data_IF_426395475867
#
_entry.id   IF_426395475867
#
_cell.length_a   1.000
_cell.length_b   1.000
_cell.length_c   1.000
_cell.angle_alpha   90.00
_cell.angle_beta   90.00
_cell.angle_gamma   90.00
#
_symmetry.space_group_name_H-M   'P 1'
#
loop_
_entity.id
_entity.type
_entity.pdbx_description
1 polymer ?
#
# COMPACT_ATOMS: atom_id res chain seq x y z
N UNK A 1 -14.78 -25.45 -2.42
CA UNK A 1 -14.13 -25.63 -3.68
C UNK A 1 -14.13 -23.51 -3.88
N UNK A 2 -13.26 -23.25 -4.58
CA UNK A 2 -11.85 -23.57 -5.00
C UNK A 2 -11.10 -22.78 -4.40
N UNK A 3 -9.67 -23.72 -4.14
CA UNK A 3 -8.73 -23.03 -3.67
C UNK A 3 -8.05 -22.27 -5.05
N UNK A 4 -7.34 -21.12 -5.05
CA UNK A 4 -6.68 -20.92 -6.86
C UNK A 4 -5.40 -21.67 -6.51
N UNK A 5 -4.84 -22.85 -6.16
CA UNK A 5 -4.07 -22.96 -6.70
C UNK A 5 -2.94 -23.37 -7.89
N UNK A 6 -3.95 -22.74 -9.00
CA UNK A 6 -3.43 -23.28 -10.32
C UNK A 6 -2.41 -22.33 -11.05
N UNK A 7 -1.55 -23.22 -11.87
CA UNK A 7 -0.39 -22.23 -12.69
C UNK A 7 -1.56 -20.78 -13.46
N UNK A 8 -0.87 -19.42 -13.31
CA UNK A 8 -0.80 -18.49 -14.07
C UNK A 8 -0.93 -18.76 -15.71
N UNK A 9 -1.97 -18.70 -16.26
CA UNK A 9 -2.52 -19.40 -17.63
C UNK A 9 -2.22 -17.93 -18.67
N UNK A 10 -1.60 -16.65 -18.07
CA UNK A 10 -1.50 -15.58 -18.89
C UNK A 10 -0.02 -16.01 -20.31
N UNK A 11 -0.04 -15.32 -21.01
CA UNK A 11 0.92 -15.60 -22.38
C UNK A 11 1.58 -14.44 -21.82
N UNK A 12 1.59 -13.84 -21.07
CA UNK A 12 2.88 -13.16 -20.50
C UNK A 12 3.13 -12.74 -19.23
N UNK A 13 4.54 -12.22 -18.75
CA UNK A 13 4.89 -12.07 -17.50
C UNK A 13 4.18 -10.89 -17.13
N UNK A 14 3.63 -10.50 -15.94
CA UNK A 14 3.13 -9.43 -15.04
C UNK A 14 3.34 -9.20 -13.56
N UNK A 15 3.54 -8.09 -13.48
CA UNK A 15 4.04 -8.22 -11.87
C UNK A 15 2.50 -7.20 -11.30
N UNK A 16 2.18 -7.89 -10.19
CA UNK A 16 0.97 -7.37 -9.34
C UNK A 16 1.67 -6.80 -8.24
N UNK A 17 1.23 -5.86 -7.74
CA UNK A 17 1.63 -5.40 -6.21
C UNK A 17 0.15 -4.79 -5.53
N UNK A 18 0.48 -5.36 -4.06
CA UNK A 18 -0.83 -4.97 -3.36
C UNK A 18 -0.10 -4.37 -2.24
N UNK A 19 -0.98 -2.94 -2.18
CA UNK A 19 -0.40 -1.69 -0.94
C UNK A 19 -1.73 -1.89 -0.03
N UNK A 20 -1.55 -2.62 0.90
CA UNK A 20 -2.50 -2.75 2.24
C UNK A 20 -1.96 -1.16 2.85
N UNK A 21 -2.57 -0.01 2.93
CA UNK A 21 -2.51 1.01 3.58
C UNK A 21 -3.39 1.16 4.54
N UNK A 22 -2.76 1.33 5.92
CA UNK A 22 -3.59 0.82 7.09
C UNK A 22 -3.93 2.80 7.66
N UNK A 23 -4.19 2.69 8.69
CA UNK A 23 -4.12 4.00 9.33
C UNK A 23 -3.13 4.35 10.33
N UNK A 24 -2.57 3.17 10.80
CA UNK A 24 -1.49 2.94 11.58
C UNK A 24 -0.06 2.52 10.63
N UNK A 25 -0.47 1.44 10.29
CA UNK A 25 0.88 0.49 9.58
C UNK A 25 0.38 -0.01 8.37
N UNK A 26 1.33 -0.26 7.31
CA UNK A 26 1.13 -0.04 5.94
C UNK A 26 1.67 -1.34 5.80
N UNK A 27 1.43 -2.55 4.90
CA UNK A 27 2.09 -3.56 4.14
C UNK A 27 2.14 -3.49 2.96
N UNK A 28 3.27 -4.03 2.24
CA UNK A 28 3.41 -4.29 0.65
C UNK A 28 3.67 -5.83 0.83
N UNK A 29 3.09 -5.82 -0.61
CA UNK A 29 3.22 -7.71 -0.98
C UNK A 29 3.46 -7.12 -2.80
N UNK A 30 4.06 -8.52 -3.42
CA UNK A 30 3.83 -8.48 -5.14
C UNK A 30 4.16 -10.29 -5.07
N UNK A 31 3.53 -10.38 -6.77
CA UNK A 31 3.91 -11.59 -7.40
C UNK A 31 3.91 -11.14 -8.29
N UNK A 32 5.24 -11.97 -8.86
CA UNK A 32 5.52 -12.13 -10.51
C UNK A 32 4.90 -13.50 -10.74
N UNK A 33 3.65 -13.20 -12.12
CA UNK A 33 3.02 -14.15 -12.14
C UNK A 33 3.80 -14.65 -13.65
N UNK A 34 4.64 -15.54 -13.86
CA UNK A 34 5.36 -16.48 -15.07
C UNK A 34 3.86 -17.87 -15.34
N UNK A 35 4.02 -17.17 -16.97
CA UNK A 35 3.13 -18.10 -17.48
C UNK A 35 3.45 -19.56 -17.36
N UNK A 36 2.57 -20.95 -16.81
CA UNK A 36 2.64 -21.80 -16.06
C UNK A 36 2.93 -22.20 -14.75
N UNK A 37 3.30 -21.13 -13.81
CA UNK A 37 3.73 -21.22 -12.96
C UNK A 37 2.47 -20.81 -11.69
N UNK A 38 2.74 -21.46 -10.85
CA UNK A 38 1.93 -20.82 -9.60
C UNK A 38 2.25 -19.31 -8.71
N UNK A 39 1.62 -18.38 -9.03
CA UNK A 39 2.08 -17.08 -8.21
C UNK A 39 2.10 -17.45 -7.08
N UNK A 40 3.37 -16.62 -6.66
CA UNK A 40 3.85 -16.86 -5.14
C UNK A 40 4.09 -15.35 -4.62
N UNK A 41 3.25 -15.32 -3.66
CA UNK A 41 3.12 -14.10 -2.69
C UNK A 41 4.31 -13.55 -2.04
N UNK A 42 4.83 -12.41 -2.51
CA UNK A 42 6.62 -11.90 -1.40
C UNK A 42 5.99 -10.78 -0.70
N UNK A 43 6.65 -10.54 0.53
CA UNK A 43 6.70 -9.61 1.36
C UNK A 43 7.38 -8.73 0.85
N UNK A 44 7.28 -7.47 1.01
CA UNK A 44 8.03 -6.19 0.69
C UNK A 44 9.07 -5.89 2.32
N UNK A 45 10.04 -6.62 2.40
CA UNK A 45 10.62 -6.59 3.93
C UNK A 45 12.19 -5.62 3.93
N UNK A 46 12.21 -4.48 4.35
CA UNK A 46 13.98 -4.31 4.81
C UNK A 46 14.03 -4.42 5.47
N UNK A 47 14.35 -5.87 5.78
CA UNK A 47 14.80 -6.52 7.09
C UNK A 47 15.78 -8.13 6.52
N UNK A 48 17.15 -8.26 7.04
CA UNK A 48 18.01 -9.16 6.74
C UNK A 48 17.27 -10.67 7.66
N UNK A 49 16.38 -10.22 8.14
CA UNK A 49 15.64 -11.43 9.42
C UNK A 49 14.62 -12.52 8.81
N UNK A 50 15.40 -13.06 8.74
CA UNK A 50 14.73 -14.55 7.58
C UNK A 50 13.36 -15.05 8.65
N UNK A 51 12.52 -14.54 9.37
CA UNK A 51 11.73 -14.50 10.22
C UNK A 51 10.08 -14.69 9.59
N UNK A 52 10.19 -14.59 8.72
CA UNK A 52 8.71 -14.53 8.03
C UNK A 52 7.33 -13.33 8.44
N UNK A 53 8.36 -12.35 9.37
CA UNK A 53 7.46 -11.34 9.41
C UNK A 53 7.04 -10.05 8.60
N UNK A 54 5.85 -9.89 8.24
CA UNK A 54 5.74 -8.91 7.39
C UNK A 54 6.27 -7.30 7.92
N UNK A 55 7.43 -6.78 7.56
CA UNK A 55 8.06 -5.19 7.86
C UNK A 55 6.44 -4.45 7.99
N UNK A 56 6.33 -4.17 8.98
CA UNK A 56 5.08 -2.76 9.00
C UNK A 56 5.59 -1.59 8.67
N UNK A 57 5.26 -0.95 7.90
CA UNK A 57 5.90 0.42 6.67
C UNK A 57 5.03 1.69 8.41
N UNK A 58 5.17 2.38 8.56
CA UNK A 58 4.79 3.29 9.58
C UNK A 58 3.61 4.34 8.67
N UNK A 59 2.68 4.61 8.67
CA UNK A 59 1.30 5.00 7.94
C UNK A 59 1.42 6.60 8.60
N UNK A 60 2.52 7.36 7.92
CA UNK A 60 3.13 8.63 8.14
C UNK A 60 3.72 9.62 7.36
N UNK A 61 3.40 11.08 7.30
CA UNK A 61 4.16 11.83 6.35
C UNK A 61 4.36 12.62 6.67
N UNK A 62 5.56 13.26 6.53
CA UNK A 62 6.08 14.86 6.96
C UNK A 62 6.02 15.75 5.83
N UNK A 63 5.52 16.69 6.01
CA UNK A 63 5.16 17.87 4.35
C UNK A 63 5.87 19.17 5.26
N UNK A 64 6.53 19.51 4.27
CA UNK A 64 6.98 21.00 4.40
C UNK A 64 5.66 21.99 4.79
N UNK A 65 6.35 23.26 5.08
CA UNK A 65 5.24 24.26 4.73
C UNK A 65 4.67 25.25 3.19
N UNK A 66 5.08 24.27 2.40
CA UNK A 66 5.05 24.20 0.60
C UNK A 66 4.22 23.23 0.34
N UNK A 67 3.57 22.26 1.25
CA UNK A 67 3.51 20.67 0.99
C UNK A 67 4.18 19.53 0.30
N UNK A 68 5.44 19.96 0.47
CA UNK A 68 6.20 19.01 -0.20
C UNK A 68 6.54 17.80 0.71
N UNK A 69 6.29 16.47 0.34
CA UNK A 69 7.07 15.63 0.93
C UNK A 69 8.45 15.31 1.83
N UNK A 70 9.10 15.27 2.57
CA UNK A 70 9.99 15.32 3.73
C UNK A 70 10.16 14.18 3.75
N UNK A 71 9.35 13.45 4.63
CA UNK A 71 10.06 11.83 4.91
C UNK A 71 8.44 11.39 4.96
N UNK A 72 8.61 9.90 4.58
CA UNK A 72 7.38 9.04 4.41
C UNK A 72 7.95 7.79 5.29
N UNK A 73 6.91 6.61 5.76
CA UNK A 73 6.76 5.04 6.09
C UNK A 73 7.95 5.38 6.69
N UNK A 74 8.98 4.25 6.62
CA UNK A 74 9.89 4.01 7.66
C UNK A 74 11.27 5.18 8.18
N UNK A 75 10.74 6.21 6.81
CA UNK A 75 12.11 7.35 7.17
C UNK A 75 11.81 7.89 7.66
N UNK A 76 9.77 8.36 8.47
CA UNK A 76 9.38 9.18 9.15
C UNK A 76 9.31 8.45 10.84
N UNK A 77 10.29 7.65 10.68
CA UNK A 77 10.54 7.23 12.29
C UNK A 77 11.86 7.06 12.49
N UNK A 78 13.00 7.45 11.40
CA UNK A 78 14.35 7.60 11.61
C UNK A 78 14.63 8.59 12.98
N UNK A 79 15.99 8.55 13.63
CA UNK A 79 16.37 8.91 14.80
C UNK A 79 16.64 10.35 14.03
N UNK A 80 15.82 11.07 14.88
CA UNK A 80 16.19 12.68 15.03
C UNK A 80 15.23 13.41 14.03
N UNK A 81 14.40 12.37 13.91
CA UNK A 81 13.06 13.19 12.71
C UNK A 81 12.44 14.08 13.43
N UNK A 82 12.16 14.14 14.58
CA UNK A 82 11.44 15.21 15.22
C UNK A 82 11.81 16.24 15.70
N UNK A 83 13.47 16.21 15.74
CA UNK A 83 14.26 17.10 16.02
C UNK A 83 14.22 18.61 14.90
N UNK A 84 14.38 17.18 13.75
CA UNK A 84 14.17 18.01 11.99
C UNK A 84 13.11 18.41 12.38
N UNK A 85 12.12 17.73 12.23
CA UNK A 85 10.69 18.04 11.77
C UNK A 85 10.68 19.92 12.64
N UNK A 86 10.81 19.53 13.88
CA UNK A 86 10.73 20.46 14.52
C UNK A 86 11.33 21.70 14.08
N UNK A 87 12.68 21.90 13.51
CA UNK A 87 13.88 22.92 13.00
C UNK A 87 13.57 23.14 11.68
N UNK A 88 12.74 22.46 10.81
CA UNK A 88 12.55 22.96 9.71
C UNK A 88 10.49 23.13 9.48
N UNK A 89 10.15 23.07 10.91
CA UNK A 89 8.71 23.46 10.29
C UNK A 89 7.82 22.45 9.64
N UNK A 90 8.23 21.08 9.79
CA UNK A 90 7.22 20.08 8.91
C UNK A 90 6.16 19.32 9.69
N UNK A 91 5.33 19.62 9.11
CA UNK A 91 3.98 18.85 9.68
C UNK A 91 3.81 17.68 9.73
N UNK A 92 3.66 16.78 10.17
CA UNK A 92 2.77 15.57 10.46
C UNK A 92 1.99 15.04 9.91
N UNK A 93 1.46 14.05 9.39
CA UNK A 93 0.31 13.57 8.82
C UNK A 93 0.02 12.32 9.21
N UNK A 94 -0.38 11.55 10.41
CA UNK A 94 -0.98 10.72 10.65
C UNK A 94 -2.21 10.71 10.35
N UNK A 95 -2.65 9.21 10.42
CA UNK A 95 -4.45 8.32 10.64
C UNK A 95 -4.82 8.86 9.02
N UNK A 96 -4.30 9.87 8.32
CA UNK A 96 -4.89 10.59 7.20
C UNK A 96 -5.85 9.19 6.16
N UNK A 97 -6.04 8.34 6.45
CA UNK A 97 -6.90 7.41 5.99
C UNK A 97 -8.11 7.30 6.42
N UNK A 98 -8.43 7.59 7.59
CA UNK A 98 -9.56 8.09 8.56
C UNK A 98 -10.40 9.09 8.00
N UNK A 99 -9.75 10.05 6.97
CA UNK A 99 -10.29 11.13 6.28
C UNK A 99 -10.96 10.75 5.10
N UNK A 100 -10.71 9.13 4.51
CA UNK A 100 -11.17 8.95 3.35
C UNK A 100 -12.65 8.45 4.11
N UNK A 101 -13.58 8.15 5.06
CA UNK A 101 -13.90 7.15 5.91
C UNK A 101 -15.39 7.57 4.86
N UNK A 102 -16.50 6.96 5.12
CA UNK A 102 -17.81 7.07 4.66
C UNK A 102 -17.97 8.38 6.29
N UNK A 103 -18.90 9.90 5.28
CA UNK A 103 -19.64 10.51 6.42
C UNK A 103 -21.13 9.78 7.24
N UNK A 104 -21.14 9.08 8.04
CA UNK A 104 -21.35 8.79 8.45
C UNK A 104 -22.25 10.00 9.13
N UNK A 105 -23.66 9.98 8.83
CA UNK A 105 -24.45 11.42 9.89
C UNK A 105 -24.19 11.06 11.45
N UNK A 106 -24.16 11.79 12.07
CA UNK A 106 -23.95 11.69 13.67
C UNK A 106 -22.77 11.23 14.31
N UNK A 107 -21.46 10.97 13.81
CA UNK A 107 -20.36 10.75 14.35
C UNK A 107 -18.98 11.71 14.55
N UNK A 108 -19.33 13.04 14.93
CA UNK A 108 -18.69 14.26 15.15
C UNK A 108 -17.75 13.82 16.18
N UNK A 109 -17.89 12.80 17.28
CA UNK A 109 -16.90 13.06 18.45
C UNK A 109 -16.09 12.02 17.67
N UNK A 110 -15.80 11.17 16.71
CA UNK A 110 -14.68 10.63 16.36
C UNK A 110 -14.03 11.39 15.42
N UNK A 111 -14.76 12.25 15.12
CA UNK A 111 -13.83 13.26 14.30
C UNK A 111 -13.09 14.15 14.67
N UNK A 112 -13.30 14.42 15.96
CA UNK A 112 -12.64 15.51 16.90
C UNK A 112 -10.99 15.09 17.20
N UNK A 113 -11.08 13.57 17.15
CA UNK A 113 -9.71 12.64 17.59
C UNK A 113 -9.08 12.57 16.41
N UNK A 114 -9.17 12.91 15.05
CA UNK A 114 -8.42 12.65 13.96
C UNK A 114 -7.61 13.70 13.73
N UNK A 115 -6.34 13.40 13.76
CA UNK A 115 -5.36 14.98 12.89
C UNK A 115 -5.38 15.42 12.17
N UNK A 116 -5.40 16.66 12.01
CA UNK A 116 -5.99 17.43 11.06
C UNK A 116 -5.21 17.48 9.69
N UNK A 117 -5.65 17.29 8.59
CA UNK A 117 -4.62 17.13 7.11
C UNK A 117 -3.51 18.39 6.80
N UNK A 118 -2.26 18.12 6.94
CA UNK A 118 -1.40 18.90 6.67
C UNK A 118 -1.94 20.36 5.51
N UNK A 119 -1.37 21.46 5.82
CA UNK A 119 -1.82 22.28 5.33
C UNK A 119 -1.54 22.05 3.53
N UNK A 120 -2.52 22.88 3.01
CA UNK A 120 -2.65 23.27 1.41
C UNK A 120 -2.75 21.31 1.27
N UNK A 121 -3.37 20.27 1.70
CA UNK A 121 -3.22 19.57 1.31
C UNK A 121 -4.77 18.96 1.59
N UNK A 122 -5.66 18.13 0.68
CA UNK A 122 -6.30 16.97 0.60
C UNK A 122 -5.73 15.50 0.93
N UNK A 123 -7.13 14.79 1.17
CA UNK A 123 -6.56 13.68 2.00
C UNK A 123 -6.29 12.56 1.04
N UNK A 124 -6.78 12.64 -0.46
CA UNK A 124 -6.74 12.52 -1.46
C UNK A 124 -5.01 12.21 -2.30
N UNK A 125 -4.33 14.10 -2.27
CA UNK A 125 -2.87 14.28 -2.04
C UNK A 125 -2.26 13.28 -1.29
N UNK A 126 -2.63 13.41 0.21
CA UNK A 126 -1.91 12.94 1.48
C UNK A 126 -1.46 11.06 0.99
N UNK A 127 -2.77 10.42 0.74
CA UNK A 127 -3.06 9.41 0.23
C UNK A 127 -2.09 8.69 -1.12
N UNK A 128 -1.88 9.97 -2.22
CA UNK A 128 -1.62 9.85 -3.41
C UNK A 128 0.20 9.68 -3.53
N UNK A 129 0.65 10.88 -2.55
CA UNK A 129 1.64 11.09 -1.60
C UNK A 129 2.40 9.55 -1.23
N UNK A 130 1.65 9.30 -0.24
CA UNK A 130 1.93 7.93 0.27
C UNK A 130 2.13 6.61 -0.36
N UNK A 131 1.22 6.38 -1.42
CA UNK A 131 1.11 5.51 -2.12
C UNK A 131 2.60 5.50 -3.37
N UNK A 132 2.76 6.70 -3.60
CA UNK A 132 4.41 7.12 -4.55
C UNK A 132 5.08 6.33 -3.71
N UNK A 133 5.51 6.87 -2.45
CA UNK A 133 6.48 6.47 -1.71
C UNK A 133 6.86 4.59 -1.64
N UNK A 134 5.43 3.77 -1.48
CA UNK A 134 5.37 2.68 -0.81
C UNK A 134 5.67 2.05 -2.75
N UNK A 135 5.37 2.76 -3.85
CA UNK A 135 5.67 1.78 -5.38
C UNK A 135 7.32 2.40 -5.40
N UNK A 136 8.00 3.50 -4.92
CA UNK A 136 9.56 3.71 -4.97
C UNK A 136 10.01 2.42 -4.30
N UNK A 137 9.79 2.20 -2.93
CA UNK A 137 10.16 1.56 -1.78
C UNK A 137 10.03 0.19 -2.45
N UNK A 138 8.89 -0.12 -3.25
CA UNK A 138 8.77 -1.47 -3.64
C UNK A 138 9.92 -1.58 -5.21
N UNK A 139 9.66 -1.10 -6.04
CA UNK A 139 10.25 -0.70 -7.18
C UNK A 139 11.69 -1.11 -6.76
N UNK A 140 13.02 -0.42 -5.91
CA UNK A 140 13.78 -0.24 -5.65
C UNK A 140 14.43 -2.04 -4.67
N UNK A 141 12.92 -2.10 -3.70
CA UNK A 141 13.59 -3.73 -3.57
C UNK A 141 13.11 -4.81 -4.36
N UNK A 142 12.55 -5.17 -5.18
CA UNK A 142 12.35 -5.58 -6.47
C UNK A 142 13.84 -5.84 -7.10
N UNK A 143 14.23 -4.37 -7.22
CA UNK A 143 15.15 -4.27 -8.50
C UNK A 143 16.88 -5.00 -7.54
N UNK A 144 16.33 -5.08 -6.18
CA UNK A 144 17.71 -5.30 -5.46
C UNK A 144 17.75 -7.16 -4.90
N UNK A 145 16.62 -7.45 -5.11
CA UNK A 145 16.07 -8.45 -4.31
C UNK A 145 16.28 -9.69 -5.24
N UNK A 146 16.01 -9.43 -7.05
CA UNK A 146 16.07 -10.83 -7.75
C UNK A 146 17.52 -10.53 -8.25
N UNK A 147 18.20 -11.60 -8.86
CA UNK A 147 18.89 -11.64 -9.44
C UNK A 147 18.65 -10.92 -10.67
N UNK A 148 18.02 -10.40 -11.69
CA UNK A 148 17.74 -10.20 -12.47
C UNK A 148 16.66 -8.94 -12.63
N UNK A 149 16.43 -8.11 -11.45
CA UNK A 149 15.93 -7.66 -11.18
C UNK A 149 15.38 -5.98 -11.62
N UNK A 150 16.53 -5.87 -12.09
CA UNK A 150 16.29 -4.31 -12.93
C UNK A 150 15.61 -4.86 -14.05
N UNK A 151 16.16 -5.56 -15.10
CA UNK A 151 15.74 -5.84 -16.30
C UNK A 151 14.10 -6.43 -16.05
N UNK A 152 13.77 -6.96 -14.95
CA UNK A 152 12.15 -7.36 -14.64
C UNK A 152 11.41 -5.96 -14.04
N UNK A 153 11.76 -5.27 -13.39
CA UNK A 153 11.14 -4.16 -13.36
C UNK A 153 11.32 -3.28 -14.60
N UNK A 154 12.13 -2.82 -15.27
CA UNK A 154 12.35 -2.02 -16.31
C UNK A 154 10.89 -2.44 -17.77
N UNK A 155 10.66 -3.87 -17.54
CA UNK A 155 10.11 -4.53 -18.73
C UNK A 155 8.72 -4.30 -18.19
N UNK A 156 8.70 -4.59 -17.01
CA UNK A 156 7.44 -3.74 -16.31
C UNK A 156 6.68 -3.00 -15.81
N UNK A 157 6.90 -1.91 -15.55
CA UNK A 157 7.11 -0.47 -14.76
C UNK A 157 6.18 0.46 -15.28
N UNK A 158 5.54 0.06 -16.78
CA UNK A 158 4.65 0.91 -17.25
C UNK A 158 3.45 -0.18 -17.77
N UNK A 159 2.97 -1.97 -17.35
CA UNK A 159 2.22 -2.61 -17.35
C UNK A 159 2.18 -3.23 -15.31
N UNK A 160 2.73 -2.55 -14.67
CA UNK A 160 2.10 -2.83 -13.33
C UNK A 160 0.75 -3.08 -13.06
N UNK A 161 0.23 -3.84 -12.24
CA UNK A 161 -1.02 -4.24 -11.53
C UNK A 161 -1.49 -4.18 -10.17
N UNK A 162 -2.51 -3.48 -9.72
CA UNK A 162 -2.54 -3.09 -8.34
C UNK A 162 -3.68 -3.82 -7.22
N UNK A 163 -3.62 -4.25 -6.83
CA UNK A 163 -4.53 -4.22 -5.28
C UNK A 163 -4.47 -3.99 -4.17
N UNK A 164 -5.53 -3.17 -4.11
CA UNK A 164 -5.76 -2.16 -2.55
C UNK A 164 -6.66 -2.48 -1.91
N UNK A 165 -6.51 -3.28 -0.67
CA UNK A 165 -7.09 -3.57 0.27
C UNK A 165 -8.08 -2.05 0.93
N UNK A 166 -8.92 -2.81 1.08
CA UNK A 166 -9.40 -1.52 1.92
C UNK A 166 -10.66 -1.88 3.09
N UNK A 167 -10.85 -1.37 4.10
CA UNK A 167 -11.98 -1.49 5.02
C UNK A 167 -13.46 -2.31 4.60
N UNK A 168 -14.08 -3.03 5.47
CA UNK A 168 -15.60 -3.30 5.34
C UNK A 168 -16.54 -1.93 5.03
N UNK A 169 -17.33 -1.94 4.41
CA UNK A 169 -18.25 -0.96 3.87
C UNK A 169 -17.88 0.14 3.72
N UNK A 170 -16.29 0.07 3.23
CA UNK A 170 -16.25 1.66 1.85
C UNK A 170 -16.50 0.84 0.62
N UNK A 171 -17.12 1.72 0.10
CA UNK A 171 -17.92 1.42 -1.16
C UNK A 171 -17.67 2.01 -2.40
N UNK A 172 -18.41 2.30 -3.69
CA UNK A 172 -18.27 3.56 -4.77
C UNK A 172 -17.17 5.03 -4.38
N UNK A 173 -17.90 5.50 -3.25
CA UNK A 173 -16.96 6.25 -3.13
C UNK A 173 -15.98 6.87 -2.40
N UNK A 174 -15.35 5.99 -2.04
CA UNK A 174 -14.08 5.56 -1.15
C UNK A 174 -12.84 4.65 -2.46
N UNK A 175 -13.41 4.06 -2.22
CA UNK A 175 -12.86 3.60 -3.96
C UNK A 175 -12.67 4.76 -5.28
N UNK A 176 -13.38 5.32 -5.56
CA UNK A 176 -13.35 6.41 -5.99
C UNK A 176 -12.36 7.73 -5.70
N UNK A 177 -11.87 7.88 -4.14
CA UNK A 177 -11.56 8.68 -4.05
C UNK A 177 -9.80 7.88 -4.34
N UNK A 178 -9.63 6.32 -3.57
CA UNK A 178 -8.56 5.84 -3.76
C UNK A 178 -7.94 5.66 -4.87
N UNK A 179 -9.06 5.37 -6.16
CA UNK A 179 -8.49 5.38 -7.28
C UNK A 179 -7.91 6.31 -7.86
N UNK A 180 -8.62 7.78 -7.32
CA UNK A 180 -8.21 9.34 -7.56
C UNK A 180 -6.57 9.02 -7.07
N UNK A 181 -6.16 8.91 -6.09
CA UNK A 181 -5.15 9.08 -5.25
C UNK A 181 -4.32 8.29 -5.93
N UNK A 182 -4.29 6.87 -6.56
CA UNK A 182 -3.60 5.95 -7.38
C UNK A 182 -2.94 6.71 -8.85
N UNK A 183 -3.77 7.53 -9.50
CA UNK A 183 -3.82 8.45 -10.96
C UNK A 183 -2.67 9.14 -10.53
N UNK A 184 -3.30 9.92 -9.30
CA UNK A 184 -2.06 11.26 -8.96
C UNK A 184 -0.59 10.71 -8.17
N UNK A 185 -0.57 9.45 -7.80
CA UNK A 185 0.26 8.75 -7.44
C UNK A 185 1.44 8.32 -8.42
N UNK A 186 0.68 8.25 -9.61
CA UNK A 186 1.47 7.57 -10.52
C UNK A 186 1.15 5.94 -11.13
N UNK A 187 0.92 5.62 -10.12
CA UNK A 187 0.35 4.20 -10.29
C UNK A 187 0.01 3.59 -11.60
N UNK A 188 -1.02 4.08 -12.32
CA UNK A 188 -1.75 3.86 -13.38
C UNK A 188 -1.60 5.40 -14.33
N UNK A 189 -1.79 5.78 -15.32
CA UNK A 189 -2.58 6.70 -16.16
C UNK A 189 -3.63 6.94 -15.85
N UNK A 190 -3.88 8.18 -16.46
CA UNK A 190 -5.61 8.65 -16.30
C UNK A 190 -5.93 8.10 -17.32
N UNK A 191 -6.45 7.10 -18.08
CA UNK A 191 -7.02 6.32 -18.98
C UNK A 191 -8.26 5.42 -18.53
N UNK A 192 -9.18 5.37 -19.10
CA UNK A 192 -10.46 4.14 -19.11
C UNK A 192 -9.95 2.99 -19.32
N UNK A 193 -9.66 2.83 -19.92
CA UNK A 193 -8.63 1.42 -20.03
C UNK A 193 -7.81 0.79 -19.46
N UNK A 194 -7.23 2.00 -18.34
CA UNK A 194 -6.03 1.31 -17.42
C UNK A 194 -6.45 1.39 -16.23
N UNK A 195 -7.87 1.61 -15.66
CA UNK A 195 -8.59 1.40 -14.83
C UNK A 195 -8.51 0.38 -14.03
N UNK A 196 -9.02 -0.65 -15.17
CA UNK A 196 -8.69 -2.16 -14.67
C UNK A 196 -7.57 -2.76 -14.15
N UNK A 197 -6.74 -1.88 -14.15
CA UNK A 197 -5.32 -1.82 -13.22
C UNK A 197 -5.59 -2.11 -12.15
N UNK A 198 -5.71 -1.19 -11.51
CA UNK A 198 -6.15 -1.15 -9.89
C UNK A 198 -7.59 -1.62 -9.36
N UNK A 199 -7.25 -3.26 -9.05
CA UNK A 199 -8.29 -3.84 -7.71
C UNK A 199 -8.89 -3.53 -6.43
N UNK A 200 -10.16 -3.50 -6.26
CA UNK A 200 -10.21 -3.04 -4.64
C UNK A 200 -10.76 -4.74 -4.50
N UNK A 201 -10.42 -4.70 -3.03
CA UNK A 201 -11.05 -5.74 -2.32
C UNK A 201 -11.13 -5.32 -0.72
N UNK A 202 -12.06 -6.27 -0.23
CA UNK A 202 -12.09 -5.91 1.17
C UNK A 202 -10.78 -6.50 1.91
N UNK A 203 -10.77 -5.59 3.22
CA UNK A 203 -9.64 -6.35 4.33
C UNK A 203 -9.62 -7.56 4.54
N UNK A 204 -11.29 -8.14 4.82
CA UNK A 204 -11.97 -9.32 5.41
C UNK A 204 -11.59 -10.49 4.08
N UNK A 205 -11.41 -10.39 2.88
CA UNK A 205 -11.16 -10.75 1.86
C UNK A 205 -9.87 -10.89 1.58
N UNK A 206 -8.90 -10.11 2.04
CA UNK A 206 -7.59 -10.54 1.87
C UNK A 206 -7.24 -11.10 2.82
N UNK A 207 -7.23 -11.14 4.04
CA UNK A 207 -7.49 -12.53 5.37
C UNK A 207 -7.64 -13.79 5.20
N UNK A 208 -8.95 -13.42 4.59
CA UNK A 208 -9.25 -14.92 4.26
C UNK A 208 -8.46 -15.53 3.19
N UNK A 209 -8.44 -15.11 1.76
CA UNK A 209 -7.34 -15.30 1.35
C UNK A 209 -5.63 -15.94 1.64
N UNK A 210 -5.32 -15.10 2.50
CA UNK A 210 -4.31 -15.32 3.40
C UNK A 210 -3.98 -16.47 3.90
N UNK A 211 -5.60 -16.35 5.15
CA UNK A 211 -4.98 -17.59 5.87
C UNK A 211 -5.59 -19.00 5.27
N UNK A 212 -6.17 -19.20 3.87
CA UNK A 212 -6.62 -20.58 3.09
C UNK A 212 -5.31 -20.51 2.39
N UNK A 213 -4.34 -19.67 1.89
CA UNK A 213 -3.22 -19.64 1.72
C UNK A 213 -1.86 -20.74 2.70
N UNK A 214 -1.91 -19.89 4.14
CA UNK A 214 -0.87 -20.03 5.17
C UNK A 214 -1.46 -21.68 6.21
N UNK A 215 -3.08 -22.19 5.51
CA UNK A 215 -3.35 -22.90 6.35
C UNK A 215 -3.74 -22.36 7.74
N UNK A 216 -5.06 -22.57 8.12
CA UNK A 216 -5.82 -21.56 9.62
C UNK A 216 -5.16 -22.13 10.29
N UNK A 217 -4.27 -23.30 10.70
CA UNK A 217 -3.36 -24.00 11.57
C UNK A 217 -2.76 -23.05 11.95
N UNK A 218 -1.31 -22.86 10.74
CA UNK A 218 -0.30 -22.18 11.59
C UNK A 218 -0.42 -20.21 11.88
N UNK A 219 -1.50 -20.32 10.63
CA UNK A 219 -2.11 -18.45 11.34
C UNK A 219 -2.16 -18.02 12.94
N UNK A 220 -3.09 -19.31 13.50
CA UNK A 220 -3.78 -19.77 15.12
C UNK A 220 -2.73 -19.90 16.23
N UNK A 221 -1.51 -20.48 15.34
CA UNK A 221 0.12 -20.70 16.05
C UNK A 221 1.03 -19.47 16.53
N UNK A 222 1.01 -18.71 15.09
CA UNK A 222 1.74 -18.04 15.55
C UNK A 222 1.02 -16.07 15.37
N UNK A 223 0.05 -16.07 15.97
CA UNK A 223 -0.63 -14.99 16.41
C UNK A 223 -0.83 -13.36 15.40
N UNK A 224 -0.22 -14.16 13.96
CA UNK A 224 -0.66 -12.95 12.96
C UNK A 224 -1.59 -12.96 12.25
N UNK A 225 -2.22 -11.93 12.72
CA UNK A 225 -3.34 -11.10 11.73
C UNK A 225 -3.17 -10.26 11.01
#
# INVERSE_FOLDING_TARGET
>A
MASSTGAYQGTRHKLVLSFDVGTTFSGVSYSILDPGRVPQIQGVTRSSDHTGTVCKIPTVVYYDNSGKVCAAGAEALRDGINLEAEENGWVKAEWFKLHLRPRAGGKELLDSEIPPLPPKKTVVEVFADFLRYLLECTAQFIQESHLNGKKLWASNKHNLYFVLPHPNGWGGREQALMRRASILAGLIPDTPSVNARVSFVTEGEASLHFAIQHNFHDMLVSGTF
#
